data_IF_822973426923
#
_entry.id   IF_822973426923
#
_cell.length_a   1.000
_cell.length_b   1.000
_cell.length_c   1.000
_cell.angle_alpha   90.00
_cell.angle_beta   90.00
_cell.angle_gamma   90.00
#
_symmetry.space_group_name_H-M   'P 1'
#
loop_
_entity.id
_entity.type
_entity.pdbx_description
1 polymer ?
#
# COMPACT_ATOMS: atom_id res chain seq x y z
N UNK A 1 12.40 -28.29 -37.69
CA UNK A 1 10.74 -27.56 -37.36
C UNK A 1 10.98 -27.55 -35.70
N UNK A 2 11.78 -27.98 -35.08
CA UNK A 2 11.63 -28.28 -33.54
C UNK A 2 12.62 -26.97 -32.88
N UNK A 3 13.86 -26.67 -33.69
CA UNK A 3 14.72 -25.96 -33.26
C UNK A 3 14.11 -24.22 -32.63
N UNK A 4 13.07 -24.49 -34.10
CA UNK A 4 12.62 -22.51 -33.53
C UNK A 4 11.50 -22.36 -32.14
N UNK A 5 10.88 -23.40 -31.85
CA UNK A 5 9.76 -23.98 -30.84
C UNK A 5 10.92 -23.73 -29.34
N UNK A 6 11.61 -24.17 -29.34
CA UNK A 6 12.57 -23.86 -28.18
C UNK A 6 12.91 -22.85 -27.72
N UNK A 7 13.53 -21.62 -28.74
CA UNK A 7 13.61 -20.22 -27.86
C UNK A 7 12.10 -19.03 -27.85
N UNK A 8 11.29 -19.96 -28.37
CA UNK A 8 9.43 -19.23 -28.20
C UNK A 8 9.00 -19.61 -27.35
N UNK A 9 9.48 -20.97 -26.91
CA UNK A 9 9.14 -21.19 -25.55
C UNK A 9 9.72 -20.69 -24.63
N UNK A 10 10.89 -20.57 -24.61
CA UNK A 10 11.78 -19.76 -23.53
C UNK A 10 11.06 -18.28 -23.41
N UNK A 11 11.07 -17.47 -24.64
CA UNK A 11 10.54 -16.23 -24.68
C UNK A 11 9.18 -16.14 -23.72
N UNK A 12 8.23 -17.29 -24.35
CA UNK A 12 7.19 -16.96 -23.62
C UNK A 12 6.63 -17.54 -22.21
N UNK A 13 7.67 -18.19 -21.72
CA UNK A 13 8.16 -18.37 -20.13
C UNK A 13 9.06 -17.09 -19.67
N UNK A 14 9.23 -16.59 -20.12
CA UNK A 14 10.19 -15.29 -19.80
C UNK A 14 8.98 -14.52 -19.48
N UNK A 15 8.43 -14.16 -20.37
CA UNK A 15 6.90 -12.85 -20.31
C UNK A 15 6.17 -13.66 -18.85
N UNK A 16 6.09 -14.84 -18.87
CA UNK A 16 5.13 -15.22 -17.72
C UNK A 16 5.79 -14.94 -16.19
N UNK A 17 7.03 -14.93 -16.39
CA UNK A 17 8.09 -14.46 -14.70
C UNK A 17 8.14 -12.81 -14.67
N UNK A 18 7.68 -12.39 -15.51
CA UNK A 18 7.61 -10.74 -14.74
C UNK A 18 6.35 -10.93 -13.93
N UNK A 19 6.92 -10.58 -12.53
CA UNK A 19 5.82 -10.25 -11.52
C UNK A 19 5.69 -8.68 -11.51
N UNK A 20 3.94 -8.72 -12.29
CA UNK A 20 3.37 -7.41 -12.46
C UNK A 20 3.23 -6.38 -11.14
N UNK A 21 4.32 -5.11 -11.03
CA UNK A 21 4.23 -4.57 -9.84
C UNK A 21 2.91 -3.74 -9.89
N UNK A 22 2.25 -3.76 -8.51
CA UNK A 22 1.05 -2.91 -8.30
C UNK A 22 1.10 -1.70 -7.81
N UNK A 23 1.17 -0.61 -8.24
CA UNK A 23 0.62 0.64 -7.50
C UNK A 23 -0.66 1.19 -7.78
N UNK A 24 -0.78 2.24 -6.32
CA UNK A 24 -2.36 2.10 -6.11
C UNK A 24 -2.35 3.54 -5.71
N UNK A 25 -3.15 4.51 -5.69
CA UNK A 25 -3.75 5.16 -4.80
C UNK A 25 -5.22 5.21 -4.16
N UNK A 26 -5.09 5.57 -3.06
CA UNK A 26 -6.49 5.29 -1.91
C UNK A 26 -6.76 6.57 -0.94
N UNK A 27 -7.85 7.39 -1.24
CA UNK A 27 -8.22 8.50 -0.34
C UNK A 27 -9.04 8.11 0.54
N UNK A 28 -8.58 7.84 1.69
CA UNK A 28 -9.54 7.17 3.04
C UNK A 28 -10.35 8.47 3.62
N UNK A 29 -11.39 8.85 3.32
CA UNK A 29 -12.02 10.34 3.88
C UNK A 29 -11.76 10.19 5.25
N UNK A 30 -11.13 11.71 5.81
CA UNK A 30 -11.53 12.18 6.79
C UNK A 30 -10.13 11.45 7.57
N UNK A 31 -8.47 10.58 6.75
CA UNK A 31 -8.16 9.58 7.98
C UNK A 31 -7.80 10.29 9.14
N UNK A 32 -7.99 10.06 9.99
CA UNK A 32 -7.65 10.79 11.52
C UNK A 32 -8.00 9.74 12.43
N UNK A 33 -7.89 10.04 13.66
CA UNK A 33 -7.94 9.60 14.98
C UNK A 33 -9.03 8.53 15.34
N UNK A 34 -10.37 9.42 14.95
CA UNK A 34 -11.70 8.75 15.02
C UNK A 34 -11.87 7.74 14.07
N UNK A 35 -11.32 7.30 12.73
CA UNK A 35 -10.94 6.67 11.58
C UNK A 35 -10.29 5.44 12.02
N UNK A 36 -8.85 5.83 12.57
CA UNK A 36 -8.03 4.92 13.61
C UNK A 36 -8.67 3.99 14.58
N UNK A 37 -9.38 4.48 15.33
CA UNK A 37 -10.10 4.11 16.26
C UNK A 37 -11.54 2.64 16.11
N UNK A 38 -11.59 3.04 15.15
CA UNK A 38 -12.87 1.91 14.32
C UNK A 38 -12.04 1.13 13.63
N UNK A 39 -12.13 -0.13 14.30
CA UNK A 39 -11.49 -1.35 14.26
C UNK A 39 -11.72 -2.13 12.76
N UNK A 40 -13.07 -2.08 12.29
CA UNK A 40 -13.28 -2.35 11.15
C UNK A 40 -12.84 -1.49 9.90
N UNK A 41 -12.64 -0.47 9.48
CA UNK A 41 -12.46 0.46 8.76
C UNK A 41 -11.18 0.41 8.77
N UNK A 42 -10.07 0.05 10.15
CA UNK A 42 -8.69 -0.12 9.96
C UNK A 42 -8.30 -1.48 9.16
N UNK A 43 -9.23 -2.55 9.55
CA UNK A 43 -8.90 -3.85 8.95
C UNK A 43 -9.51 -3.35 7.36
N UNK A 44 -10.28 -3.15 6.71
CA UNK A 44 -10.75 -3.07 5.47
C UNK A 44 -9.44 -1.66 4.55
N UNK A 45 -9.03 -1.11 5.44
CA UNK A 45 -7.87 0.01 4.96
C UNK A 45 -6.70 -0.65 5.02
N UNK A 46 -6.13 -1.38 5.98
CA UNK A 46 -5.32 -2.96 5.51
C UNK A 46 -4.80 -3.98 4.62
N UNK A 47 -6.12 -4.37 4.61
CA UNK A 47 -6.40 -5.60 3.47
C UNK A 47 -6.45 -4.59 1.88
N UNK A 48 -6.71 -3.39 1.73
CA UNK A 48 -6.59 -2.73 0.76
C UNK A 48 -5.31 -2.11 0.32
N UNK A 49 -4.56 -1.73 1.20
CA UNK A 49 -3.22 -1.51 1.31
C UNK A 49 -2.30 -2.80 0.54
N UNK A 50 -2.40 -3.79 1.29
CA UNK A 50 -2.01 -4.91 1.62
C UNK A 50 -1.98 -5.78 -0.27
N UNK A 51 -2.51 -5.15 -1.18
CA UNK A 51 -3.10 -5.60 -2.42
C UNK A 51 -1.98 -4.82 -3.39
N UNK A 52 -1.25 -3.92 -3.06
CA UNK A 52 -0.58 -2.92 -3.92
C UNK A 52 1.02 -3.29 -3.32
N UNK A 53 1.99 -3.16 -4.02
CA UNK A 53 3.14 -2.52 -3.58
C UNK A 53 3.68 -1.72 -3.38
N UNK A 54 3.38 -0.47 -4.03
CA UNK A 54 3.51 0.72 -3.50
C UNK A 54 1.97 1.76 -3.43
N UNK A 55 1.70 2.31 -2.51
CA UNK A 55 0.55 3.14 -2.65
C UNK A 55 0.59 4.43 -2.17
N UNK A 56 -0.35 5.56 -2.78
CA UNK A 56 -0.33 6.66 -2.13
C UNK A 56 -1.87 6.89 -1.37
N UNK A 57 -1.75 6.80 0.15
CA UNK A 57 -2.53 7.24 0.63
C UNK A 57 -2.91 8.69 1.26
N UNK A 58 -4.23 9.20 0.43
CA UNK A 58 -4.55 10.38 1.17
C UNK A 58 -5.47 10.79 2.10
N UNK A 59 -5.85 12.15 2.26
CA UNK A 59 -6.60 12.73 3.41
C UNK A 59 -5.99 12.54 4.58
N UNK A 60 -4.69 12.05 5.58
CA UNK A 60 -4.28 11.36 6.88
C UNK A 60 -4.63 12.95 7.72
N UNK A 61 -5.66 12.82 8.70
CA UNK A 61 -5.87 14.09 9.10
C UNK A 61 -5.05 13.62 10.84
N UNK A 62 -3.91 13.87 10.65
CA UNK A 62 -3.04 13.27 12.14
C UNK A 62 -1.94 14.49 12.25
N UNK A 63 -2.32 14.91 13.35
CA UNK A 63 -1.75 16.44 14.64
C UNK A 63 -0.81 16.22 15.21
N UNK A 64 -0.82 14.34 15.55
CA UNK A 64 0.12 14.03 16.91
C UNK A 64 1.09 12.65 15.76
N UNK A 65 1.22 12.31 14.94
CA UNK A 65 2.00 11.69 14.10
C UNK A 65 1.73 10.09 14.54
N UNK A 66 0.65 9.54 14.99
CA UNK A 66 0.35 8.15 15.25
C UNK A 66 -0.22 7.47 14.24
N UNK A 67 -0.99 8.06 13.34
CA UNK A 67 -1.78 7.02 12.31
C UNK A 67 -0.55 6.28 11.58
N UNK A 68 0.43 6.60 10.86
CA UNK A 68 1.69 5.77 10.14
C UNK A 68 2.23 5.21 10.79
N UNK A 69 2.55 4.93 12.02
CA UNK A 69 3.13 4.62 13.11
C UNK A 69 2.05 2.99 13.26
N UNK A 70 0.87 3.44 13.56
CA UNK A 70 0.28 2.36 13.99
C UNK A 70 -0.12 1.20 12.51
N UNK A 71 -0.27 2.52 11.82
CA UNK A 71 -0.67 1.75 10.14
C UNK A 71 0.48 0.81 9.78
N UNK A 72 2.02 0.76 10.23
CA UNK A 72 2.89 -0.08 10.29
C UNK A 72 2.79 -0.99 11.06
N UNK A 73 2.45 -0.84 12.20
CA UNK A 73 2.69 -2.10 13.12
C UNK A 73 1.56 -3.41 12.69
N UNK A 74 0.28 -2.76 12.31
CA UNK A 74 -0.83 -3.47 11.65
C UNK A 74 -0.16 -4.15 10.64
N UNK A 75 -0.18 -3.52 9.46
CA UNK A 75 0.46 -4.08 8.24
C UNK A 75 2.02 -5.11 8.34
N UNK A 76 2.25 -4.42 9.16
CA UNK A 76 3.81 -5.59 9.35
C UNK A 76 3.78 -6.77 10.76
N UNK A 77 2.32 -6.64 11.07
CA UNK A 77 2.35 -7.79 11.92
C UNK A 77 2.22 -9.24 11.33
N UNK A 78 2.53 -10.19 12.08
CA UNK A 78 2.56 -11.74 11.04
C UNK A 78 3.20 -11.62 9.68
N UNK A 79 3.90 -10.51 9.16
CA UNK A 79 4.20 -10.94 7.65
C UNK A 79 5.51 -12.14 7.86
N UNK A 80 5.01 -13.17 6.87
CA UNK A 80 4.89 -14.70 6.60
C UNK A 80 6.13 -14.59 6.00
N UNK A 81 6.45 -13.52 5.02
CA UNK A 81 6.89 -13.99 3.86
C UNK A 81 8.55 -12.59 3.71
N UNK A 82 8.90 -11.97 5.11
CA UNK A 82 9.85 -10.90 5.12
C UNK A 82 9.65 -9.39 4.20
N UNK A 83 8.52 -9.52 3.45
CA UNK A 83 7.79 -8.19 3.03
C UNK A 83 7.12 -7.50 4.43
N UNK A 84 7.73 -6.37 4.10
CA UNK A 84 7.26 -5.37 4.89
C UNK A 84 7.34 -3.82 4.32
N UNK A 85 6.17 -3.55 4.76
CA UNK A 85 5.95 -1.91 4.20
C UNK A 85 6.57 -0.77 5.43
N UNK A 86 7.14 0.11 4.35
CA UNK A 86 7.74 1.18 4.89
C UNK A 86 6.74 2.32 4.57
N UNK A 87 6.62 3.66 5.06
CA UNK A 87 6.41 4.95 4.92
C UNK A 87 6.78 6.31 4.45
N UNK A 88 6.75 7.11 3.29
CA UNK A 88 7.05 8.69 3.84
C UNK A 88 6.02 9.01 3.86
N UNK A 89 6.03 10.06 4.66
CA UNK A 89 4.76 11.28 4.73
C UNK A 89 5.32 12.83 4.85
N UNK A 90 4.03 13.60 4.15
CA UNK A 90 4.43 14.77 4.13
C UNK A 90 4.07 15.70 5.31
N UNK A 91 5.10 17.02 5.36
CA UNK A 91 3.89 17.81 6.67
C UNK A 91 2.55 17.96 5.84
N UNK A 92 1.58 18.27 7.29
CA UNK A 92 0.45 18.44 7.07
C UNK A 92 0.01 20.09 5.75
N UNK A 93 -0.74 19.37 4.75
CA UNK A 93 -1.24 20.64 3.70
C UNK A 93 -2.70 21.36 3.96
N UNK A 94 -2.84 22.49 3.82
CA UNK A 94 -3.93 22.81 3.56
C UNK A 94 -4.12 24.54 3.17
N UNK A 95 -5.20 24.64 2.83
CA UNK A 95 -5.10 26.69 3.36
C UNK A 95 -5.60 26.71 4.56
N UNK A 96 -6.55 26.33 4.98
CA UNK A 96 -7.03 26.73 5.93
C UNK A 96 -6.93 25.72 7.18
N UNK A 97 -8.37 25.85 8.51
CA UNK A 97 -8.33 24.78 9.49
C UNK A 97 -8.06 23.37 9.26
N UNK A 98 -8.48 23.15 8.25
CA UNK A 98 -8.40 22.12 7.35
C UNK A 98 -7.25 21.88 6.65
N UNK A 99 -6.50 20.63 7.11
CA UNK A 99 -5.18 19.98 6.80
C UNK A 99 -5.47 18.41 7.01
N UNK A 100 -4.34 17.91 6.08
CA UNK A 100 -4.40 16.49 5.32
C UNK A 100 -2.70 16.30 4.91
#
# INVERSE_FOLDING_TARGET
>A
MSRELAPLLLLLLSIHSALAMRICSFNVRSFGESKQEDKNAMDVIVKVIKRCDIILVMEIKDSNNRICPILMEKLNRNSRRGITYNYVISSRLGRNTYKE
#
